data_IF_289117791450
#
_entry.id   IF_289117791450
#
_cell.length_a   1.000
_cell.length_b   1.000
_cell.length_c   1.000
_cell.angle_alpha   90.00
_cell.angle_beta   90.00
_cell.angle_gamma   90.00
#
_symmetry.space_group_name_H-M   'P 1'
#
loop_
_entity.id
_entity.type
_entity.pdbx_description
1 polymer ?
#
# COMPACT_ATOMS: atom_id res chain seq x y z
N UNK A 1 -0.96 -2.83 4.39
CA UNK A 1 0.19 -3.33 4.60
C UNK A 1 -0.27 -4.74 5.66
N UNK A 2 0.21 -4.25 7.01
CA UNK A 2 -0.41 -5.67 8.01
C UNK A 2 -1.32 -6.16 7.77
N UNK A 3 -2.80 -5.90 7.24
CA UNK A 3 -3.64 -6.52 6.81
C UNK A 3 -3.64 -7.30 5.38
N UNK A 4 -3.03 -6.84 4.46
CA UNK A 4 -2.48 -7.31 3.08
C UNK A 4 -1.44 -8.26 3.57
N UNK A 5 -0.70 -8.32 4.55
CA UNK A 5 0.48 -9.60 4.47
C UNK A 5 1.79 -9.17 4.33
N UNK A 6 1.99 -7.97 4.21
CA UNK A 6 3.27 -7.35 3.34
C UNK A 6 4.08 -7.84 4.39
N UNK A 7 4.06 -7.59 5.80
CA UNK A 7 4.68 -6.93 6.92
C UNK A 7 4.17 -7.87 8.20
N UNK A 8 5.15 -8.54 8.93
CA UNK A 8 4.65 -8.98 9.92
C UNK A 8 4.16 -8.23 11.43
N UNK A 9 4.17 -7.23 11.80
CA UNK A 9 4.42 -6.03 12.34
C UNK A 9 4.80 -4.66 12.57
N UNK A 10 3.97 -3.55 12.97
CA UNK A 10 4.37 -2.39 13.33
C UNK A 10 4.11 -1.91 14.60
N UNK A 11 5.13 -0.87 15.58
CA UNK A 11 4.94 -0.94 16.47
C UNK A 11 5.81 0.77 16.71
N UNK A 12 4.36 1.99 17.55
CA UNK A 12 4.83 3.03 17.60
C UNK A 12 5.79 2.87 18.62
N UNK A 13 6.95 3.31 18.59
CA UNK A 13 8.23 3.87 19.72
C UNK A 13 8.59 5.33 19.80
N UNK A 14 7.92 6.06 20.67
CA UNK A 14 8.51 7.04 21.59
C UNK A 14 9.49 7.30 21.98
N UNK A 15 9.94 8.26 20.88
CA UNK A 15 11.94 9.11 21.63
C UNK A 15 11.33 10.14 21.48
N UNK A 16 10.46 11.05 22.53
CA UNK A 16 10.47 11.91 23.30
C UNK A 16 9.84 12.82 22.29
N UNK A 17 9.99 13.72 21.24
CA UNK A 17 10.04 14.07 20.70
C UNK A 17 8.91 14.26 19.26
N UNK A 18 9.31 12.68 18.81
CA UNK A 18 8.42 12.21 17.86
C UNK A 18 8.40 10.81 17.84
N UNK A 19 7.04 10.32 17.24
CA UNK A 19 7.09 8.73 17.31
C UNK A 19 7.53 8.22 16.24
N UNK A 20 8.50 7.53 16.50
CA UNK A 20 8.87 6.73 14.93
C UNK A 20 8.07 5.40 14.75
N UNK A 21 7.93 5.55 13.44
CA UNK A 21 7.35 3.58 13.19
C UNK A 21 8.31 2.66 13.28
N UNK A 22 8.45 1.67 14.08
CA UNK A 22 9.22 0.44 13.67
C UNK A 22 8.68 -0.73 13.12
N UNK A 23 8.87 -0.68 11.43
CA UNK A 23 8.27 -2.36 10.62
C UNK A 23 9.46 -3.43 11.02
N UNK A 24 8.76 -4.06 11.31
CA UNK A 24 9.41 -6.24 11.45
C UNK A 24 8.90 -6.38 9.79
N UNK A 25 9.53 -6.49 8.99
CA UNK A 25 9.53 -7.79 8.13
C UNK A 25 9.07 -8.35 7.64
N UNK A 26 8.12 -9.19 6.16
CA UNK A 26 7.81 -10.56 6.64
C UNK A 26 8.57 -11.00 5.71
N UNK A 27 9.29 -12.24 5.76
CA UNK A 27 10.11 -13.27 4.40
C UNK A 27 9.42 -14.61 4.68
N UNK A 28 10.02 -15.27 3.23
CA UNK A 28 9.17 -16.57 2.78
C UNK A 28 10.11 -17.64 3.97
N UNK A 29 9.80 -18.62 3.88
CA UNK A 29 10.51 -20.02 4.23
C UNK A 29 11.63 -20.40 4.44
N UNK A 30 12.52 -19.86 3.11
CA UNK A 30 13.87 -19.32 3.03
C UNK A 30 14.01 -17.86 3.27
N UNK A 31 14.84 -17.08 4.40
CA UNK A 31 14.90 -16.14 4.30
C UNK A 31 15.31 -14.99 3.33
N UNK A 32 15.79 -15.37 1.93
CA UNK A 32 15.98 -14.96 0.64
C UNK A 32 14.61 -14.42 -0.17
N UNK A 33 13.93 -15.52 0.11
CA UNK A 33 12.24 -15.04 -0.39
C UNK A 33 11.59 -13.92 0.11
N UNK A 34 12.09 -12.72 -0.36
CA UNK A 34 11.18 -11.41 -0.22
C UNK A 34 9.80 -11.50 0.08
N UNK A 35 8.87 -11.23 0.45
CA UNK A 35 7.30 -11.01 0.25
C UNK A 35 7.32 -9.55 -0.19
N UNK A 36 8.19 -8.52 -0.09
CA UNK A 36 7.89 -7.46 -1.09
C UNK A 36 9.12 -7.99 -1.73
N UNK A 37 8.41 -7.76 -2.98
CA UNK A 37 9.53 -7.49 -4.02
C UNK A 37 9.94 -5.90 -4.94
N UNK A 38 8.84 -5.35 -4.55
CA UNK A 38 8.31 -4.28 -5.18
C UNK A 38 7.70 -3.17 -5.01
N UNK A 39 8.37 -2.00 -4.64
CA UNK A 39 7.77 -0.32 -4.02
C UNK A 39 7.88 0.50 -5.00
N UNK A 40 6.76 0.89 -5.54
CA UNK A 40 6.80 2.31 -6.54
C UNK A 40 5.95 3.22 -6.16
N UNK A 41 6.04 4.59 -5.91
CA UNK A 41 5.25 5.42 -5.77
C UNK A 41 4.57 5.92 -7.43
N UNK A 42 3.48 6.20 -7.52
CA UNK A 42 2.58 6.62 -8.64
C UNK A 42 2.43 8.09 -8.68
N UNK A 43 2.06 8.37 -7.79
CA UNK A 43 1.50 9.90 -7.43
C UNK A 43 2.31 10.93 -7.23
N UNK A 44 3.08 11.80 -7.35
CA UNK A 44 4.56 12.35 -6.88
C UNK A 44 3.88 14.00 -7.05
N UNK A 45 4.48 14.11 -6.09
CA UNK A 45 4.00 15.71 -6.15
C UNK A 45 3.87 16.67 -7.34
N UNK A 46 5.18 16.45 -8.73
CA UNK A 46 4.70 17.39 -9.42
C UNK A 46 4.18 16.87 -10.90
N UNK A 47 3.51 15.12 -10.36
CA UNK A 47 1.86 14.63 -11.40
C UNK A 47 1.44 14.08 -10.33
N UNK A 48 0.58 14.28 -10.25
CA UNK A 48 -0.76 13.75 -9.52
C UNK A 48 -1.68 12.67 -10.49
N UNK A 49 -1.68 11.87 -9.87
CA UNK A 49 -2.22 10.45 -10.62
C UNK A 49 -3.75 10.10 -9.90
N UNK A 50 -4.95 10.10 -10.22
CA UNK A 50 -5.93 10.27 -9.95
C UNK A 50 -6.74 8.93 -11.31
N UNK A 51 -7.47 7.91 -10.07
CA UNK A 51 -8.50 6.88 -10.93
C UNK A 51 -9.73 7.07 -10.66
N UNK A 52 -11.03 6.84 -11.11
CA UNK A 52 -12.12 6.69 -11.23
C UNK A 52 -12.39 5.55 -10.77
N UNK A 53 -13.42 5.41 -10.09
CA UNK A 53 -14.34 4.13 -9.72
C UNK A 53 -14.14 3.02 -10.54
N UNK A 54 -13.96 3.05 -12.12
CA UNK A 54 -14.35 2.06 -13.36
C UNK A 54 -12.28 2.19 -13.50
N UNK A 55 -11.76 3.01 -13.25
CA UNK A 55 -10.30 2.77 -13.69
C UNK A 55 -9.45 2.70 -12.54
N UNK A 56 -9.48 1.92 -11.60
CA UNK A 56 -8.89 1.81 -10.50
C UNK A 56 -8.13 0.96 -10.93
N UNK A 57 -6.31 0.67 -10.61
CA UNK A 57 -5.48 -0.16 -11.18
C UNK A 57 -5.44 -1.48 -10.51
N UNK A 58 -4.88 -2.52 -11.70
CA UNK A 58 -4.23 -3.51 -11.40
C UNK A 58 -2.90 -3.67 -10.97
N UNK A 59 -2.77 -3.96 -9.74
CA UNK A 59 -1.05 -4.34 -9.70
C UNK A 59 -0.91 -6.00 -10.33
N UNK A 60 -0.40 -5.92 -10.84
CA UNK A 60 0.51 -8.14 -11.38
C UNK A 60 -1.27 -8.90 -11.48
N UNK A 61 -2.12 -7.95 -12.44
CA UNK A 61 -3.42 -8.47 -12.38
C UNK A 61 -4.08 -9.02 -11.23
N UNK A 62 -3.71 -8.32 -9.74
CA UNK A 62 -4.44 -8.78 -8.40
C UNK A 62 -3.56 -9.66 -7.78
N UNK A 63 -2.45 -9.67 -8.07
CA UNK A 63 -0.91 -10.37 -7.19
C UNK A 63 -0.29 -9.56 -6.32
N UNK A 64 -0.93 -8.12 -6.53
CA UNK A 64 0.17 -6.84 -6.27
C UNK A 64 -0.83 -6.44 -5.55
N UNK A 65 -0.55 -5.12 -4.67
CA UNK A 65 -2.03 -4.27 -4.42
C UNK A 65 -1.44 -2.45 -4.95
N UNK A 66 -2.17 -1.79 -5.21
CA UNK A 66 -2.61 -0.76 -4.93
C UNK A 66 -3.31 0.00 -3.40
N UNK A 67 -2.32 1.08 -3.47
CA UNK A 67 -2.68 1.95 -2.03
C UNK A 67 -3.35 3.49 -2.60
N UNK A 68 -4.78 3.66 -2.00
CA UNK A 68 -5.28 4.98 -3.19
C UNK A 68 -6.08 5.54 -1.95
N UNK A 69 -5.93 6.93 -1.97
CA UNK A 69 -6.43 7.94 -0.94
C UNK A 69 -7.58 8.21 -1.65
N UNK A 70 -8.99 7.96 -0.82
CA UNK A 70 -10.06 8.04 -1.24
C UNK A 70 -10.70 9.05 -0.22
N UNK A 71 -12.21 9.47 -0.79
CA UNK A 71 -12.80 10.43 0.05
C UNK A 71 -13.57 9.10 1.21
N UNK A 72 -13.30 8.02 1.30
CA UNK A 72 -13.38 7.05 2.58
C UNK A 72 -12.01 6.92 3.30
N UNK A 73 -11.18 7.46 2.84
CA UNK A 73 -9.51 7.11 3.43
C UNK A 73 -8.35 6.35 2.80
N UNK A 74 -7.12 6.13 3.18
CA UNK A 74 -6.75 5.26 2.46
C UNK A 74 -7.00 3.99 2.49
N UNK A 75 -6.77 3.29 1.30
CA UNK A 75 -7.27 1.97 0.96
C UNK A 75 -6.80 1.31 0.00
N UNK A 76 -7.39 -0.22 -0.03
CA UNK A 76 -6.40 -0.81 -1.12
C UNK A 76 -7.32 -0.79 -1.91
N UNK A 77 -6.85 -1.42 -3.58
CA UNK A 77 -7.69 -1.36 -5.00
C UNK A 77 -8.92 -2.48 -4.68
N UNK A 78 -8.87 -3.48 -4.10
CA UNK A 78 -9.51 -4.68 -3.70
C UNK A 78 -10.82 -3.82 -3.23
N UNK A 79 -10.39 -2.77 -1.80
CA UNK A 79 -11.54 -2.41 -1.29
C UNK A 79 -12.53 -1.22 -1.93
N UNK A 80 -11.29 -0.27 -2.56
CA UNK A 80 -11.52 0.63 -3.79
C UNK A 80 -13.18 0.56 -4.84
N UNK A 81 -12.99 -1.26 -5.45
CA UNK A 81 -13.47 -1.75 -6.04
C UNK A 81 -14.78 -2.25 -5.17
N UNK A 82 -14.45 -2.72 -4.17
CA UNK A 82 -16.01 -3.34 -3.31
C UNK A 82 -17.03 -2.00 -2.74
N UNK A 83 -16.03 -0.81 -2.46
CA UNK A 83 -16.94 0.52 -2.01
C UNK A 83 -17.55 1.39 -3.48
N UNK A 84 -17.21 0.63 -4.72
CA UNK A 84 -17.32 1.39 -5.97
C UNK A 84 -16.58 3.00 -5.80
N UNK A 85 -15.33 2.97 -5.18
CA UNK A 85 -14.78 4.87 -5.14
C UNK A 85 -13.67 4.58 -5.98
N UNK A 86 -12.95 6.17 -6.12
CA UNK A 86 -12.41 6.38 -7.09
C UNK A 86 -11.49 7.12 -5.96
N UNK A 87 -9.78 7.72 -6.32
CA UNK A 87 -9.07 8.32 -5.78
C UNK A 87 -7.57 8.75 -6.24
N UNK A 88 -6.96 9.05 -5.71
CA UNK A 88 -5.58 9.25 -5.75
C UNK A 88 -4.78 8.13 -5.60
N UNK A 89 -3.85 7.95 -6.67
CA UNK A 89 -3.62 6.43 -7.00
C UNK A 89 -1.72 6.70 -6.18
N UNK A 90 -1.61 6.20 -5.41
CA UNK A 90 -0.23 7.11 -4.21
C UNK A 90 0.87 5.87 -4.67
N UNK A 91 0.76 4.43 -4.51
CA UNK A 91 1.48 3.39 -4.22
C UNK A 91 1.45 2.10 -4.93
N UNK A 92 2.16 1.42 -5.85
CA UNK A 92 1.86 -0.31 -6.22
C UNK A 92 3.19 -0.81 -5.33
N UNK A 93 2.48 -1.63 -4.84
CA UNK A 93 3.18 -2.92 -3.85
C UNK A 93 3.41 -4.32 -4.54
N UNK A 94 4.57 -5.26 -4.48
CA UNK A 94 4.37 -6.71 -4.79
C UNK A 94 5.97 -7.06 -4.57
#
# INVERSE_FOLDING_TARGET
LLDEGYIRKYEMVDNGNFQDIRITLKYGADKNDKIITGLKRISKPGLRVYAKKDEVPKVLDGLGTAILSTNQGVITDKKARELEVGGEVLAFIW
#
